data_IF_420668002747
#
_entry.id   IF_420668002747
#
_cell.length_a   1.000
_cell.length_b   1.000
_cell.length_c   1.000
_cell.angle_alpha   90.00
_cell.angle_beta   90.00
_cell.angle_gamma   90.00
#
_symmetry.space_group_name_H-M   'P 1'
#
loop_
_entity.id
_entity.type
_entity.pdbx_description
1 polymer ?
#
# COMPACT_ATOMS: atom_id res chain seq x y z
N UNK A 1 6.31 -26.73 -16.87
CA UNK A 1 5.89 -24.99 -16.42
C UNK A 1 7.38 -24.88 -17.59
N UNK A 2 7.22 -24.21 -18.54
CA UNK A 2 8.21 -23.25 -19.26
C UNK A 2 8.92 -22.27 -18.25
N UNK A 3 10.10 -22.08 -18.70
CA UNK A 3 11.23 -21.01 -17.82
C UNK A 3 10.43 -19.70 -18.24
N UNK A 4 10.37 -19.43 -19.41
CA UNK A 4 9.76 -17.88 -19.83
C UNK A 4 8.11 -17.74 -18.64
N UNK A 5 7.59 -18.63 -18.11
CA UNK A 5 6.40 -18.13 -17.11
C UNK A 5 7.00 -17.99 -15.89
N UNK A 6 8.28 -18.24 -15.41
CA UNK A 6 8.66 -17.73 -13.95
C UNK A 6 9.78 -16.35 -13.84
N UNK A 7 10.10 -16.16 -15.02
CA UNK A 7 11.17 -14.66 -15.79
C UNK A 7 9.84 -13.66 -15.21
N UNK A 8 8.74 -13.78 -15.88
CA UNK A 8 7.53 -12.50 -16.28
C UNK A 8 6.88 -12.49 -14.72
N UNK A 9 6.86 -13.87 -13.83
CA UNK A 9 6.37 -13.62 -12.70
C UNK A 9 7.50 -12.97 -11.64
N UNK A 10 8.70 -12.93 -11.84
CA UNK A 10 9.63 -12.49 -11.05
C UNK A 10 9.74 -10.63 -11.38
N UNK A 11 9.67 -10.96 -12.36
CA UNK A 11 9.37 -9.10 -13.24
C UNK A 11 8.07 -9.03 -12.61
N UNK A 12 7.07 -9.17 -13.01
CA UNK A 12 5.74 -8.35 -12.20
C UNK A 12 5.81 -8.30 -10.73
N UNK A 13 6.62 -9.22 -9.97
CA UNK A 13 6.79 -9.13 -8.42
C UNK A 13 7.76 -7.71 -7.48
N UNK A 14 8.98 -7.94 -8.60
CA UNK A 14 9.71 -6.80 -8.29
C UNK A 14 9.14 -5.74 -8.44
N UNK A 15 8.44 -4.95 -9.72
CA UNK A 15 7.63 -4.22 -9.93
C UNK A 15 6.72 -3.54 -9.15
N UNK A 16 5.76 -4.78 -9.04
CA UNK A 16 5.03 -4.64 -8.15
C UNK A 16 5.11 -4.15 -6.19
N UNK A 17 6.29 -4.73 -6.10
CA UNK A 17 6.66 -4.71 -4.42
C UNK A 17 7.80 -3.07 -4.72
N UNK A 18 7.96 -2.91 -5.75
CA UNK A 18 8.72 -1.64 -5.55
C UNK A 18 7.64 -0.54 -5.50
N UNK A 19 6.84 -0.54 -6.01
CA UNK A 19 5.49 0.62 -5.80
C UNK A 19 4.70 0.33 -5.11
N UNK A 20 4.37 -0.81 -4.35
CA UNK A 20 3.81 -0.95 -3.24
C UNK A 20 4.76 -0.44 -1.94
N UNK A 21 5.91 -0.69 -2.04
CA UNK A 21 6.77 -0.43 -0.96
C UNK A 21 6.71 1.39 -0.30
N UNK A 22 6.58 2.16 -1.87
CA UNK A 22 6.65 3.00 -1.74
C UNK A 22 5.38 4.39 -2.03
N UNK A 23 4.00 3.32 -1.95
CA UNK A 23 2.85 3.91 -1.30
C UNK A 23 2.60 3.46 0.00
N UNK A 24 3.10 2.46 0.41
CA UNK A 24 3.51 2.16 2.18
C UNK A 24 3.89 2.77 2.46
N UNK A 25 5.38 3.16 2.44
CA UNK A 25 5.96 4.47 3.11
C UNK A 25 5.32 5.69 2.78
N UNK A 26 5.13 6.29 1.95
CA UNK A 26 4.33 8.03 1.87
C UNK A 26 2.79 8.15 2.97
N UNK A 27 2.21 6.21 2.90
CA UNK A 27 1.04 6.11 3.66
C UNK A 27 1.27 6.15 5.23
N UNK A 28 2.99 5.42 5.67
CA UNK A 28 3.33 5.90 6.67
C UNK A 28 3.70 6.87 7.41
N UNK A 29 4.25 8.03 6.67
CA UNK A 29 4.44 9.41 6.66
C UNK A 29 3.49 9.85 6.67
N UNK A 30 2.63 9.60 6.21
CA UNK A 30 1.11 10.80 6.48
C UNK A 30 0.65 10.04 7.87
N UNK A 31 0.15 9.15 8.03
CA UNK A 31 -0.05 8.90 9.28
C UNK A 31 0.64 9.27 10.84
N UNK A 32 1.98 9.24 10.73
CA UNK A 32 2.58 9.85 11.85
C UNK A 32 2.65 11.48 11.86
N UNK A 33 2.79 11.67 10.67
CA UNK A 33 2.57 12.83 10.30
C UNK A 33 0.86 13.22 11.45
N UNK A 34 -0.07 12.72 10.81
CA UNK A 34 -1.29 12.76 11.37
C UNK A 34 -1.39 13.06 12.76
N UNK A 35 -0.83 11.38 13.48
CA UNK A 35 -0.72 11.28 15.35
C UNK A 35 -0.20 12.41 15.27
N UNK A 36 0.84 12.58 15.25
CA UNK A 36 2.27 13.41 15.88
C UNK A 36 1.81 14.93 15.99
N UNK A 37 1.29 15.66 15.00
CA UNK A 37 1.23 16.50 14.50
C UNK A 37 -0.21 17.88 14.62
N UNK A 38 -1.01 16.78 14.16
CA UNK A 38 -2.37 16.76 13.91
C UNK A 38 -3.34 16.90 14.97
N UNK A 39 -4.37 17.73 15.28
CA UNK A 39 -5.72 17.33 16.07
C UNK A 39 -6.40 16.00 15.36
N UNK A 40 -7.46 15.38 15.76
CA UNK A 40 -8.03 14.52 15.15
C UNK A 40 -8.93 15.01 13.69
N UNK A 41 -9.65 16.08 13.51
CA UNK A 41 -9.82 16.78 12.10
C UNK A 41 -8.58 16.50 11.03
N UNK A 42 -7.05 16.61 11.19
CA UNK A 42 -6.23 16.47 10.23
C UNK A 42 -5.84 15.11 10.34
N UNK A 43 -6.00 14.54 11.58
CA UNK A 43 -5.36 12.79 12.13
C UNK A 43 -6.55 12.18 11.02
N UNK A 44 -7.89 12.17 10.57
CA UNK A 44 -8.70 12.03 9.29
C UNK A 44 -8.34 12.13 8.28
N UNK A 45 -8.16 13.35 8.27
CA UNK A 45 -7.32 13.90 6.79
C UNK A 45 -6.23 12.67 6.08
N UNK A 46 -4.82 12.46 7.19
CA UNK A 46 -3.83 12.49 6.83
C UNK A 46 -4.24 10.50 6.78
N UNK A 47 -5.34 9.86 7.62
CA UNK A 47 -5.74 8.45 7.26
C UNK A 47 -6.06 8.51 5.85
N UNK A 48 -7.05 9.39 5.65
CA UNK A 48 -7.66 9.47 4.27
C UNK A 48 -6.75 9.30 2.69
N UNK A 49 -5.49 10.44 2.84
CA UNK A 49 -4.42 10.15 2.70
C UNK A 49 -3.57 9.49 1.95
N UNK A 50 -3.46 8.40 3.18
CA UNK A 50 -2.82 7.60 3.83
C UNK A 50 -3.35 6.48 2.64
N UNK A 51 -4.60 6.14 3.11
CA UNK A 51 -5.28 5.08 2.54
C UNK A 51 -5.16 5.26 0.81
N UNK A 52 -5.78 6.39 0.18
CA UNK A 52 -5.64 6.87 -1.08
C UNK A 52 -3.96 6.25 -1.71
N UNK A 53 -2.93 6.83 -0.72
CA UNK A 53 -1.48 6.91 -1.28
C UNK A 53 -1.15 4.94 -1.42
N UNK A 54 -1.82 4.20 -0.20
CA UNK A 54 -1.54 2.59 -0.57
C UNK A 54 -2.28 1.99 -1.31
N UNK A 55 -3.80 2.65 -1.94
CA UNK A 55 -4.52 2.10 -3.02
C UNK A 55 -3.67 2.37 -4.29
N UNK A 56 -3.32 3.29 -4.31
CA UNK A 56 -2.58 3.78 -6.02
C UNK A 56 -1.45 3.52 -6.08
N UNK A 57 -0.16 3.14 -5.03
CA UNK A 57 1.19 2.05 -4.71
C UNK A 57 0.09 0.79 -5.19
N UNK A 58 -0.65 0.36 -4.51
CA UNK A 58 -1.27 -1.18 -5.47
C UNK A 58 -1.82 -1.09 -6.64
N UNK A 59 -2.41 -0.42 -6.44
CA UNK A 59 -2.91 -0.49 -8.16
C UNK A 59 -1.57 0.13 -9.54
N UNK A 60 -1.33 1.05 -9.09
CA UNK A 60 0.27 1.29 -10.31
C UNK A 60 0.96 0.42 -10.30
N UNK A 61 1.38 -0.36 -9.20
CA UNK A 61 2.33 -1.57 -8.93
C UNK A 61 1.99 -2.57 -10.20
N UNK A 62 0.14 -2.80 -9.96
CA UNK A 62 0.00 -3.98 -10.48
C UNK A 62 -0.11 -3.14 -11.88
N UNK A 63 -0.29 -2.61 -12.35
CA UNK A 63 -0.58 -2.12 -13.81
C UNK A 63 0.64 -1.96 -14.31
N UNK A 64 1.70 -1.21 -13.75
CA UNK A 64 3.22 -1.48 -14.20
C UNK A 64 4.05 -2.44 -14.21
N UNK A 65 3.16 -3.83 -13.08
CA UNK A 65 4.02 -4.97 -13.17
C UNK A 65 3.36 -5.55 -13.96
N UNK A 66 2.17 -5.77 -14.45
CA UNK A 66 1.61 -6.06 -15.94
C UNK A 66 2.26 -6.00 -17.07
N UNK A 67 2.32 -4.41 -17.25
CA UNK A 67 3.32 -4.00 -18.52
C UNK A 67 4.63 -4.77 -18.90
N UNK A 68 5.37 -4.24 -17.83
CA UNK A 68 6.48 -5.30 -17.48
C UNK A 68 6.74 -6.62 -18.04
N UNK A 69 5.99 -7.21 -17.28
CA UNK A 69 6.16 -8.66 -17.83
C UNK A 69 5.29 -8.65 -19.13
N UNK A 70 4.31 -7.72 -19.78
CA UNK A 70 3.87 -7.80 -21.50
C UNK A 70 4.91 -7.18 -22.12
N UNK A 71 6.15 -6.48 -21.60
CA UNK A 71 7.12 -6.11 -22.51
C UNK A 71 8.08 -7.38 -22.62
N UNK A 72 8.27 -8.29 -21.86
CA UNK A 72 9.12 -8.72 -22.22
C UNK A 72 9.50 -9.46 -23.63
N UNK A 73 10.58 -10.47 -24.22
CA UNK A 73 10.58 -10.46 -25.10
C UNK A 73 9.58 -11.84 -25.79
N UNK A 74 9.07 -12.79 -25.02
CA UNK A 74 8.53 -14.11 -25.15
C UNK A 74 7.26 -13.90 -23.40
N UNK A 75 6.33 -12.79 -23.38
CA UNK A 75 5.92 -12.78 -22.75
C UNK A 75 4.44 -14.40 -22.17
N UNK A 76 4.15 -14.88 -22.96
CA UNK A 76 3.49 -15.72 -22.69
C UNK A 76 2.24 -15.64 -22.30
N UNK A 77 0.79 -16.52 -22.97
CA UNK A 77 -0.67 -16.30 -22.59
C UNK A 77 -1.50 -15.41 -21.23
N UNK A 78 -0.45 -16.35 -20.16
CA UNK A 78 -0.62 -15.72 -19.04
C UNK A 78 -0.75 -13.74 -18.53
N UNK A 79 0.15 -13.18 -18.99
CA UNK A 79 0.44 -11.90 -19.12
C UNK A 79 -1.10 -11.10 -19.50
N UNK A 80 -1.50 -11.95 -20.51
CA UNK A 80 -3.42 -11.11 -19.98
C UNK A 80 -4.06 -11.38 -19.94
N UNK A 81 -4.31 -13.02 -19.14
CA UNK A 81 -5.04 -13.46 -18.96
C UNK A 81 -5.48 -12.65 -17.63
N UNK A 82 -5.08 -12.05 -16.95
CA UNK A 82 -5.72 -11.41 -15.50
C UNK A 82 -5.82 -10.12 -15.88
N UNK A 83 -5.66 -9.38 -16.54
CA UNK A 83 -5.82 -7.68 -16.65
C UNK A 83 -6.95 -7.02 -16.07
N UNK A 84 -7.85 -8.15 -16.97
CA UNK A 84 -9.63 -7.49 -16.84
C UNK A 84 -10.02 -7.69 -15.48
N UNK A 85 -10.09 -9.13 -14.88
CA UNK A 85 -10.36 -9.52 -13.31
C UNK A 85 -9.47 -8.63 -12.22
N UNK A 86 -8.11 -8.20 -12.30
CA UNK A 86 -7.71 -7.40 -11.53
C UNK A 86 -8.02 -6.26 -11.26
N UNK A 87 -7.73 -5.49 -12.63
CA UNK A 87 -8.90 -4.14 -12.52
C UNK A 87 -10.00 -4.11 -12.04
N UNK A 88 -11.21 -5.13 -12.00
CA UNK A 88 -12.26 -4.71 -10.65
C UNK A 88 -11.88 -4.99 -9.41
N UNK A 89 -10.84 -6.37 -9.12
CA UNK A 89 -10.58 -5.85 -7.52
C UNK A 89 -10.08 -4.84 -7.49
N UNK A 90 -8.67 -4.18 -7.89
CA UNK A 90 -8.93 -2.87 -7.75
C UNK A 90 -9.15 -1.53 -7.86
N UNK A 91 -10.22 -1.71 -8.18
CA UNK A 91 -11.40 -0.55 -7.92
C UNK A 91 -12.15 -0.60 -6.24
N UNK A 92 -11.94 -1.57 -6.11
CA UNK A 92 -12.37 -1.79 -4.40
C UNK A 92 -11.40 -2.58 -3.82
N UNK A 93 -10.18 -1.88 -3.95
CA UNK A 93 -8.91 -2.06 -3.43
C UNK A 93 -8.53 -1.22 -2.04
N UNK A 94 -9.57 0.09 -1.92
CA UNK A 94 -9.36 1.42 -1.33
C UNK A 94 -9.96 0.92 0.04
N UNK A 95 -10.41 -0.37 -0.35
CA UNK A 95 -11.36 -0.77 1.24
C UNK A 95 -10.95 -1.81 2.25
N UNK A 96 -9.33 -2.37 1.29
CA UNK A 96 -8.61 -3.09 2.11
C UNK A 96 -7.41 -2.59 2.54
N UNK A 97 -6.94 -1.11 2.23
CA UNK A 97 -6.32 -0.31 1.93
C UNK A 97 -6.63 0.06 3.10
N UNK A 98 -7.66 0.80 3.36
CA UNK A 98 -8.35 1.55 4.59
C UNK A 98 -8.11 0.83 5.72
N UNK A 99 -8.77 -0.62 5.64
CA UNK A 99 -8.34 -1.34 6.71
C UNK A 99 -6.93 -1.26 7.41
N UNK A 100 -5.91 -1.43 6.55
CA UNK A 100 -4.66 -1.44 7.21
C UNK A 100 -4.72 -0.26 7.81
N UNK A 101 -4.53 1.03 7.11
CA UNK A 101 -4.31 2.36 7.35
C UNK A 101 -4.81 2.47 8.43
N UNK A 102 -5.83 2.00 9.08
CA UNK A 102 -6.49 2.35 10.26
C UNK A 102 -6.25 1.20 11.46
N UNK A 103 -6.08 0.14 11.08
CA UNK A 103 -5.47 -0.41 12.25
C UNK A 103 -4.21 0.21 12.23
N UNK A 104 -3.16 0.34 11.52
CA UNK A 104 -1.56 1.15 11.68
C UNK A 104 -1.97 2.60 12.59
N UNK A 105 -3.23 2.98 12.44
CA UNK A 105 -2.89 4.69 12.56
C UNK A 105 -3.44 4.12 14.19
N UNK A 106 -4.15 3.09 14.46
CA UNK A 106 -4.41 3.22 15.79
C UNK A 106 -3.71 2.53 16.70
N UNK A 107 -2.39 1.39 16.02
CA UNK A 107 -1.59 1.24 16.49
C UNK A 107 -0.36 2.28 17.46
N UNK A 108 -0.53 3.63 16.11
CA UNK A 108 0.10 4.97 16.21
C UNK A 108 -0.34 6.09 17.51
N UNK A 109 -1.58 5.66 17.51
CA UNK A 109 -2.53 6.41 18.66
C UNK A 109 -1.91 5.83 20.13
N UNK A 110 -2.09 4.89 20.19
CA UNK A 110 -1.89 3.52 21.23
C UNK A 110 -0.19 3.87 22.02
N UNK A 111 0.64 3.85 20.54
CA UNK A 111 2.03 3.86 20.86
C UNK A 111 2.07 5.24 21.53
N UNK A 112 1.36 6.31 21.05
CA UNK A 112 1.38 7.52 21.67
C UNK A 112 0.53 8.08 23.21
N UNK A 113 -0.35 7.06 23.73
CA UNK A 113 -0.69 7.25 24.90
C UNK A 113 0.06 6.60 26.03
N UNK A 114 0.69 5.13 25.35
CA UNK A 114 1.59 4.33 26.71
C UNK A 114 3.00 5.01 26.40
N UNK A 115 3.72 5.89 25.27
CA UNK A 115 4.91 6.41 25.50
C UNK A 115 4.84 7.60 25.78
N UNK A 116 3.32 8.40 25.74
CA UNK A 116 3.72 10.18 26.01
C UNK A 116 3.23 10.01 27.19
N UNK A 117 2.60 8.89 28.38
CA UNK A 117 1.94 8.89 29.44
C UNK A 117 4.42 9.23 30.45
N UNK A 118 4.36 10.49 30.74
CA UNK A 118 5.68 10.59 31.74
C UNK A 118 5.13 10.13 33.06
N UNK A 119 6.41 10.13 33.62
CA UNK A 119 6.97 9.77 35.41
C UNK A 119 5.62 10.65 36.01
N UNK A 120 4.92 12.09 35.74
CA UNK A 120 4.24 13.01 36.27
C UNK A 120 2.85 12.83 37.19
N UNK A 121 2.37 11.49 36.63
CA UNK A 121 1.09 11.18 36.93
C UNK A 121 1.28 10.12 38.16
N UNK A 122 2.21 9.89 38.36
CA UNK A 122 2.68 8.56 40.00
C UNK A 122 3.05 9.63 41.40
N UNK A 123 2.82 10.39 41.52
CA UNK A 123 2.78 11.44 42.23
C UNK A 123 1.63 11.99 43.12
#
# INVERSE_FOLDING_TARGET
MNETGWEGVEVYREVLYTHLALGALVALLSLCLGVFRFRVAGQVVCLLLATIALWVGLWYGVHMGYGAWQGLPDPGEKAYADGAKLTGSFMFGWLPAGIVCSAVWGLLLLGKKLFGRGPEEAA
#
